data_IF_544358228524
#
_entry.id   IF_544358228524
#
_cell.length_a   1.000
_cell.length_b   1.000
_cell.length_c   1.000
_cell.angle_alpha   90.00
_cell.angle_beta   90.00
_cell.angle_gamma   90.00
#
_symmetry.space_group_name_H-M   'P 1'
#
loop_
_entity.id
_entity.type
_entity.pdbx_description
1 polymer ?
#
# COMPACT_ATOMS: atom_id res chain seq x y z
N UNK A 1 -28.97 -3.46 -2.17
CA UNK A 1 -27.64 -3.25 -1.47
C UNK A 1 -27.98 -3.60 0.08
N UNK A 2 -27.75 -4.94 0.48
CA UNK A 2 -27.86 -4.92 2.00
C UNK A 2 -26.69 -4.03 2.79
N UNK A 3 -27.35 -3.43 3.77
CA UNK A 3 -25.91 -2.52 4.62
C UNK A 3 -24.86 -2.93 5.39
N UNK A 4 -24.16 -3.41 4.61
CA UNK A 4 -22.51 -4.44 5.22
C UNK A 4 -22.64 -3.26 6.77
N UNK A 5 -22.96 -4.04 8.16
CA UNK A 5 -22.29 -3.12 9.06
C UNK A 5 -21.11 -3.84 9.51
N UNK A 6 -19.92 -2.39 9.51
CA UNK A 6 -18.62 -2.91 9.75
C UNK A 6 -18.76 -2.74 11.13
N UNK A 7 -18.19 -3.91 12.30
CA UNK A 7 -17.98 -4.13 12.96
C UNK A 7 -16.42 -3.79 13.56
N UNK A 8 -16.01 -2.30 13.29
CA UNK A 8 -14.80 -2.09 13.87
C UNK A 8 -14.43 -2.28 14.98
N UNK A 9 -14.54 -3.06 15.61
CA UNK A 9 -14.57 -3.58 16.98
C UNK A 9 -12.63 -3.49 16.75
N UNK A 10 -13.19 -1.90 18.34
CA UNK A 10 -11.54 -1.90 19.11
C UNK A 10 -11.92 -2.51 20.01
N UNK A 11 -10.67 -3.50 20.00
CA UNK A 11 -11.20 -4.44 21.34
C UNK A 11 -10.78 -4.43 22.89
N UNK A 12 -10.15 -3.07 22.95
CA UNK A 12 -9.98 -3.04 24.33
C UNK A 12 -11.21 -2.43 25.26
N UNK A 13 -12.41 -2.62 24.59
CA UNK A 13 -13.81 -2.50 25.59
C UNK A 13 -14.76 -3.63 25.72
N UNK A 14 -14.54 -3.98 26.87
CA UNK A 14 -15.82 -5.10 27.05
C UNK A 14 -17.24 -5.18 26.40
N UNK A 15 -17.84 -4.26 25.98
CA UNK A 15 -18.63 -4.40 25.69
C UNK A 15 -19.36 -5.35 24.39
N UNK A 16 -17.66 -5.38 23.59
CA UNK A 16 -17.96 -6.30 22.37
C UNK A 16 -18.27 -7.07 22.42
N UNK A 17 -18.28 -7.82 23.51
CA UNK A 17 -18.81 -9.68 23.54
C UNK A 17 -20.45 -9.79 23.47
N UNK A 18 -20.98 -8.44 24.12
CA UNK A 18 -22.54 -8.91 23.94
C UNK A 18 -23.15 -8.53 22.64
N UNK A 19 -22.45 -7.65 21.68
CA UNK A 19 -22.87 -7.16 20.18
C UNK A 19 -23.37 -8.42 19.27
N UNK A 20 -21.67 -9.34 19.53
CA UNK A 20 -21.80 -10.97 18.57
C UNK A 20 -22.92 -11.44 19.07
N UNK A 21 -23.77 -11.56 19.60
CA UNK A 21 -25.25 -12.35 19.37
C UNK A 21 -26.79 -11.68 19.20
N UNK A 22 -25.91 -10.45 18.46
CA UNK A 22 -27.61 -9.42 17.93
C UNK A 22 -26.71 -9.55 16.42
N UNK A 23 -26.17 -10.23 15.97
CA UNK A 23 -25.44 -9.72 14.13
C UNK A 23 -26.49 -10.75 13.04
N UNK A 24 -26.94 -9.67 12.53
CA UNK A 24 -27.55 -10.17 11.03
C UNK A 24 -26.33 -10.57 9.84
N UNK A 25 -26.68 -11.24 9.05
CA UNK A 25 -25.67 -11.78 8.35
C UNK A 25 -24.57 -10.28 7.51
N UNK A 26 -23.48 -11.06 7.73
CA UNK A 26 -22.31 -10.39 6.60
C UNK A 26 -21.03 -9.25 7.65
N UNK A 27 -20.34 -10.23 8.63
CA UNK A 27 -19.79 -9.66 9.88
C UNK A 27 -18.33 -9.27 9.38
N UNK A 28 -17.70 -8.25 9.28
CA UNK A 28 -16.56 -7.94 9.05
C UNK A 28 -15.43 -7.86 10.86
N UNK A 29 -14.60 -8.48 10.83
CA UNK A 29 -13.92 -8.96 11.90
C UNK A 29 -12.40 -7.93 11.79
N UNK A 30 -12.06 -7.28 12.26
CA UNK A 30 -10.51 -6.49 12.46
C UNK A 30 -9.97 -7.16 13.60
N UNK A 31 -9.16 -7.74 14.03
CA UNK A 31 -8.16 -8.01 14.88
C UNK A 31 -7.19 -7.53 14.98
N UNK A 32 -6.93 -6.35 15.63
CA UNK A 32 -5.47 -6.07 16.45
C UNK A 32 -5.55 -6.62 17.85
N UNK A 33 -4.14 -7.36 17.80
CA UNK A 33 -3.31 -7.95 19.13
C UNK A 33 -1.87 -7.62 19.29
N UNK A 34 -1.88 -7.08 20.45
CA UNK A 34 -0.52 -7.47 20.99
C UNK A 34 -0.46 -8.50 22.09
N UNK A 35 0.65 -8.86 22.43
CA UNK A 35 1.13 -10.34 23.08
C UNK A 35 -0.30 -10.24 24.57
N UNK A 36 -1.11 -9.76 25.23
CA UNK A 36 -1.67 -9.92 26.07
C UNK A 36 -2.86 -9.26 25.95
N UNK A 37 -3.30 -9.37 24.82
CA UNK A 37 -4.93 -8.62 24.46
C UNK A 37 -6.34 -9.53 24.46
N UNK A 38 -6.96 -8.79 25.10
CA UNK A 38 -8.34 -9.33 25.22
C UNK A 38 -8.90 -10.13 23.70
N UNK A 39 -8.86 -9.51 22.27
CA UNK A 39 -9.16 -10.20 21.61
C UNK A 39 -9.08 -11.29 21.06
N UNK A 40 -7.66 -11.87 21.78
CA UNK A 40 -7.73 -13.30 21.64
C UNK A 40 -8.83 -14.31 21.77
N UNK A 41 -10.13 -13.84 22.94
CA UNK A 41 -11.02 -14.50 23.84
C UNK A 41 -12.38 -14.64 22.55
N UNK A 42 -12.27 -13.81 21.49
CA UNK A 42 -13.41 -13.87 20.73
C UNK A 42 -13.34 -14.85 19.68
N UNK A 43 -12.19 -15.56 19.29
CA UNK A 43 -11.93 -16.67 18.08
C UNK A 43 -12.69 -17.67 18.45
N UNK A 44 -12.32 -18.24 20.13
CA UNK A 44 -13.75 -19.69 20.14
C UNK A 44 -15.06 -19.34 19.96
N UNK A 45 -15.10 -17.91 20.13
CA UNK A 45 -16.78 -17.77 19.83
C UNK A 45 -17.10 -17.39 18.28
N UNK A 46 -16.52 -17.61 17.49
CA UNK A 46 -16.82 -17.17 16.49
C UNK A 46 -16.89 -18.58 15.55
N UNK A 47 -16.50 -19.71 15.97
CA UNK A 47 -16.33 -21.02 15.44
C UNK A 47 -17.83 -22.10 15.06
N UNK A 48 -17.71 -22.09 14.03
CA UNK A 48 -19.07 -22.41 13.22
C UNK A 48 -20.19 -21.11 13.26
N UNK A 49 -19.61 -20.01 12.75
CA UNK A 49 -20.45 -18.69 12.78
C UNK A 49 -20.83 -18.89 11.63
N UNK A 50 -22.02 -18.51 10.88
CA UNK A 50 -22.69 -18.06 9.39
C UNK A 50 -22.52 -16.79 8.92
N UNK A 51 -22.46 -16.24 10.10
CA UNK A 51 -22.30 -14.30 10.20
C UNK A 51 -21.23 -13.98 9.19
N UNK A 52 -19.70 -14.36 9.93
CA UNK A 52 -18.72 -14.14 9.67
C UNK A 52 -18.64 -14.30 8.26
N UNK A 53 -17.94 -13.43 7.31
CA UNK A 53 -17.58 -12.79 6.05
C UNK A 53 -16.80 -12.44 5.26
N UNK A 54 -15.77 -11.80 6.59
CA UNK A 54 -14.75 -11.00 6.61
C UNK A 54 -13.97 -11.58 7.72
N UNK A 55 -12.37 -11.40 7.77
CA UNK A 55 -11.87 -11.88 8.91
C UNK A 55 -10.20 -10.72 8.66
N UNK A 56 -9.94 -9.80 9.12
CA UNK A 56 -8.58 -9.25 8.89
C UNK A 56 -7.88 -9.18 10.62
N UNK A 57 -6.44 -9.97 10.56
CA UNK A 57 -5.57 -9.67 11.56
C UNK A 57 -4.53 -9.51 11.57
N UNK A 58 -4.03 -8.48 12.37
CA UNK A 58 -3.07 -8.01 12.32
C UNK A 58 -2.43 -7.99 13.61
N UNK A 59 -1.40 -8.83 13.81
CA UNK A 59 -0.51 -9.45 14.77
C UNK A 59 1.03 -9.11 14.92
N UNK A 60 1.26 -8.73 16.21
CA UNK A 60 2.78 -8.87 16.28
C UNK A 60 3.29 -9.83 17.43
N UNK A 61 4.22 -10.66 16.93
CA UNK A 61 4.86 -11.91 17.92
C UNK A 61 6.38 -11.59 18.42
N UNK A 62 6.71 -11.65 19.54
CA UNK A 62 7.96 -11.82 19.93
C UNK A 62 8.59 -13.65 19.82
N UNK A 63 7.29 -14.70 20.71
CA UNK A 63 7.71 -15.55 20.75
C UNK A 63 6.69 -16.52 19.71
N UNK A 64 7.23 -17.83 19.56
CA UNK A 64 6.16 -19.12 19.09
C UNK A 64 4.79 -19.21 19.96
N UNK A 65 5.19 -19.43 21.24
CA UNK A 65 4.25 -19.69 21.41
C UNK A 65 3.05 -18.12 21.99
N UNK A 66 3.48 -17.04 22.07
CA UNK A 66 2.27 -16.42 21.60
C UNK A 66 1.61 -15.95 20.04
N UNK A 67 2.51 -16.14 19.16
CA UNK A 67 1.84 -16.64 17.70
C UNK A 67 0.82 -17.35 17.72
N UNK A 68 1.40 -18.79 18.50
CA UNK A 68 0.43 -20.21 18.39
C UNK A 68 -1.15 -19.65 19.07
N UNK A 69 -1.10 -18.98 20.18
CA UNK A 69 -2.14 -18.27 20.56
C UNK A 69 -2.96 -17.84 19.75
N UNK A 70 -2.74 -17.63 18.75
CA UNK A 70 -3.45 -16.19 18.06
C UNK A 70 -4.01 -17.16 17.19
N UNK A 71 -3.11 -18.18 16.30
CA UNK A 71 -2.70 -18.51 15.08
C UNK A 71 -4.06 -20.09 15.18
N UNK A 72 -3.44 -20.82 16.24
CA UNK A 72 -4.67 -22.00 16.52
C UNK A 72 -5.79 -21.35 16.49
N UNK A 73 -6.75 -20.82 17.38
CA UNK A 73 -7.86 -20.37 17.43
C UNK A 73 -8.79 -19.67 16.08
N UNK A 74 -7.67 -19.22 15.59
CA UNK A 74 -7.96 -18.47 13.95
C UNK A 74 -7.73 -19.57 13.16
N UNK A 75 -7.45 -20.67 13.20
CA UNK A 75 -7.39 -22.03 11.98
C UNK A 75 -8.69 -22.26 12.53
N UNK A 76 -8.75 -22.77 13.62
CA UNK A 76 -10.60 -23.16 13.96
C UNK A 76 -11.32 -22.10 13.42
N UNK A 77 -11.41 -20.94 13.65
CA UNK A 77 -12.60 -20.04 13.09
C UNK A 77 -12.41 -20.35 11.15
N UNK A 78 -11.46 -20.28 10.88
CA UNK A 78 -11.25 -20.36 9.36
C UNK A 78 -11.88 -22.17 8.72
N UNK A 79 -11.68 -22.73 9.58
CA UNK A 79 -12.46 -23.97 8.89
C UNK A 79 -13.86 -24.31 9.48
N UNK A 80 -14.09 -23.33 10.18
CA UNK A 80 -15.51 -23.18 10.65
C UNK A 80 -16.52 -22.55 10.01
N UNK A 81 -16.01 -21.32 9.41
CA UNK A 81 -16.97 -20.56 8.82
C UNK A 81 -17.49 -20.66 7.85
N UNK A 82 -18.81 -20.94 6.91
CA UNK A 82 -18.69 -21.60 5.61
C UNK A 82 -18.85 -20.58 4.63
N UNK A 83 -19.52 -19.00 5.38
CA UNK A 83 -19.71 -18.24 4.78
C UNK A 83 -18.27 -17.02 4.40
N UNK A 84 -17.16 -17.21 5.11
CA UNK A 84 -15.65 -16.78 4.92
C UNK A 84 -15.56 -16.32 3.19
N UNK A 85 -15.48 -15.14 2.85
CA UNK A 85 -14.90 -14.93 1.44
C UNK A 85 -13.91 -13.94 1.42
N UNK A 86 -13.60 -13.24 2.55
CA UNK A 86 -12.27 -12.46 2.64
C UNK A 86 -11.89 -12.65 3.98
N UNK A 87 -9.94 -13.00 3.48
CA UNK A 87 -9.07 -12.53 4.32
C UNK A 87 -7.56 -12.28 4.09
N UNK A 88 -6.80 -11.23 5.47
CA UNK A 88 -6.47 -10.57 5.70
C UNK A 88 -5.67 -10.74 6.59
N UNK A 89 -3.93 -11.01 6.30
CA UNK A 89 -3.18 -11.74 7.29
C UNK A 89 -1.39 -10.65 7.22
N UNK A 90 -1.37 -10.19 8.53
CA UNK A 90 -0.48 -9.12 9.14
C UNK A 90 -0.03 -10.30 10.18
N UNK A 91 0.39 -11.32 10.05
CA UNK A 91 1.24 -11.75 11.77
C UNK A 91 2.89 -11.71 11.30
N UNK A 92 3.13 -10.71 12.28
CA UNK A 92 4.30 -10.74 12.22
C UNK A 92 5.49 -10.41 13.45
N UNK A 93 6.63 -10.63 13.33
CA UNK A 93 7.70 -10.53 14.17
C UNK A 93 7.39 -8.18 14.22
N UNK A 94 7.95 -7.72 15.51
CA UNK A 94 7.88 -6.66 15.69
C UNK A 94 8.70 -5.73 14.84
N UNK A 95 8.01 -4.81 13.86
CA UNK A 95 8.77 -4.06 12.24
C UNK A 95 9.25 -2.82 13.43
N UNK A 96 9.39 -2.86 14.36
CA UNK A 96 9.88 -0.89 14.87
C UNK A 96 11.31 -1.50 15.23
N UNK A 97 12.19 -0.54 14.44
CA UNK A 97 13.32 -0.63 15.79
C UNK A 97 14.66 -1.13 14.51
N UNK A 98 16.19 -0.58 14.91
CA UNK A 98 17.23 -1.24 14.43
C UNK A 98 17.74 -2.91 14.76
N UNK A 99 16.88 -3.47 15.31
CA UNK A 99 17.27 -4.74 15.73
C UNK A 99 15.81 -5.62 15.26
N UNK A 100 16.79 -6.49 14.46
CA UNK A 100 15.90 -7.37 13.73
C UNK A 100 15.62 -8.36 15.11
N UNK A 101 14.12 -8.69 15.47
CA UNK A 101 14.03 -9.27 16.86
C UNK A 101 14.16 -11.02 15.86
N UNK A 102 14.99 -11.59 17.31
CA UNK A 102 15.04 -13.14 17.06
C UNK A 102 13.87 -13.80 16.69
N UNK A 103 13.55 -14.34 15.51
CA UNK A 103 12.29 -14.72 15.03
C UNK A 103 12.55 -16.68 15.65
N UNK A 104 11.08 -16.68 16.30
CA UNK A 104 11.70 -18.05 16.51
C UNK A 104 11.98 -19.06 15.83
N UNK A 105 12.61 -20.52 16.29
CA UNK A 105 12.89 -21.62 15.63
C UNK A 105 11.30 -22.26 15.45
N UNK A 106 10.81 -22.21 16.43
CA UNK A 106 9.34 -23.05 15.99
C UNK A 106 8.50 -22.88 15.45
N UNK A 107 7.43 -23.54 14.99
CA UNK A 107 6.66 -23.38 13.76
C UNK A 107 5.73 -23.02 14.87
N UNK A 108 5.35 -21.68 14.32
CA UNK A 108 4.05 -20.70 15.10
C UNK A 108 2.86 -20.08 14.00
N UNK A 109 2.61 -21.00 12.56
CA UNK A 109 1.85 -20.73 11.80
C UNK A 109 0.01 -21.58 11.81
N UNK A 110 -0.91 -21.23 10.80
CA UNK A 110 -1.67 -21.94 11.09
C UNK A 110 -1.74 -23.60 10.96
N UNK A 111 -0.65 -23.89 9.93
CA UNK A 111 -0.51 -25.25 10.17
C UNK A 111 -1.82 -26.22 9.62
N UNK A 112 -2.17 -25.93 8.71
CA UNK A 112 -3.32 -26.57 8.10
C UNK A 112 -2.23 -27.75 7.27
N UNK A 113 -3.25 -29.19 7.33
CA UNK A 113 -2.89 -30.39 7.34
C UNK A 113 -3.69 -31.40 7.30
N UNK A 114 -2.90 -32.51 6.83
CA UNK A 114 -4.43 -33.50 6.37
C UNK A 114 -5.84 -33.19 5.42
N UNK A 115 -5.29 -32.37 4.42
CA UNK A 115 -6.49 -32.03 3.52
C UNK A 115 -7.48 -30.28 4.12
N UNK A 116 -6.81 -30.21 5.32
CA UNK A 116 -7.47 -28.75 5.78
C UNK A 116 -7.41 -27.64 5.03
N UNK A 117 -8.55 -27.09 4.64
CA UNK A 117 -8.74 -25.99 3.66
C UNK A 117 -9.89 -25.44 4.14
N UNK A 118 -10.10 -23.43 4.09
CA UNK A 118 -11.02 -22.71 4.61
C UNK A 118 -11.61 -22.73 2.86
N UNK A 119 -13.11 -22.23 3.53
CA UNK A 119 -13.90 -21.90 2.16
C UNK A 119 -13.60 -21.23 1.11
N UNK A 120 -13.91 -21.28 0.09
CA UNK A 120 -13.19 -20.60 -1.20
C UNK A 120 -13.73 -19.34 -0.89
N UNK A 121 -12.40 -18.39 -1.03
CA UNK A 121 -11.98 -17.08 -0.70
C UNK A 121 -12.06 -16.46 -1.75
N UNK A 122 -12.77 -15.48 -2.08
CA UNK A 122 -12.96 -14.29 -2.98
C UNK A 122 -11.79 -12.82 -3.29
N UNK A 123 -10.95 -12.70 -1.81
CA UNK A 123 -10.07 -11.79 -1.53
C UNK A 123 -9.22 -12.47 -0.10
N UNK A 124 -8.01 -12.78 -1.07
CA UNK A 124 -7.03 -12.49 0.25
C UNK A 124 -5.63 -11.96 0.36
N UNK A 125 -5.71 -11.05 1.62
CA UNK A 125 -4.55 -10.73 1.27
C UNK A 125 -3.28 -11.09 2.60
N UNK A 126 -2.07 -11.42 2.23
CA UNK A 126 -0.95 -11.38 3.14
C UNK A 126 -0.02 -10.37 3.38
N UNK A 127 0.09 -9.77 4.50
CA UNK A 127 1.13 -8.60 4.41
C UNK A 127 2.57 -9.38 5.17
N UNK A 128 2.49 -10.51 5.96
CA UNK A 128 2.92 -10.75 6.65
C UNK A 128 2.86 -12.42 7.35
N UNK A 129 3.32 -13.52 7.08
CA UNK A 129 2.67 -14.82 7.98
C UNK A 129 4.19 -15.74 8.04
N UNK A 130 4.20 -16.60 9.31
CA UNK A 130 5.33 -16.99 9.79
C UNK A 130 5.07 -18.64 8.97
N UNK A 131 5.71 -18.41 7.81
CA UNK A 131 5.12 -19.83 6.99
C UNK A 131 6.21 -21.15 7.31
N UNK A 132 5.72 -21.77 7.53
CA UNK A 132 6.62 -23.30 7.84
C UNK A 132 7.12 -23.86 6.84
N UNK A 133 8.17 -25.06 7.89
CA UNK A 133 8.87 -25.26 6.35
C UNK A 133 9.12 -26.90 6.97
N UNK A 134 9.97 -27.41 6.24
CA UNK A 134 10.48 -28.59 6.84
C UNK A 134 12.12 -28.12 7.17
N UNK A 135 12.75 -28.67 8.99
CA UNK A 135 13.79 -29.01 8.89
C UNK A 135 14.78 -28.87 8.31
N UNK A 136 15.78 -28.08 8.07
CA UNK A 136 17.08 -28.79 7.36
C UNK A 136 17.88 -28.37 7.61
N UNK A 137 19.72 -28.78 7.85
CA UNK A 137 20.63 -29.19 8.38
C UNK A 137 21.04 -27.95 8.53
N UNK A 138 20.48 -26.48 8.08
CA UNK A 138 20.94 -25.17 7.86
C UNK A 138 20.92 -24.48 9.51
N UNK A 139 21.99 -23.92 9.91
CA UNK A 139 21.98 -23.10 11.16
C UNK A 139 20.96 -22.05 10.87
N UNK A 140 20.14 -21.94 10.77
CA UNK A 140 18.61 -20.86 10.36
C UNK A 140 17.99 -21.76 9.85
N UNK A 141 16.83 -21.55 11.03
CA UNK A 141 15.71 -22.85 10.88
C UNK A 141 14.59 -22.16 11.48
N UNK A 142 14.01 -21.15 11.11
CA UNK A 142 12.67 -20.18 11.56
C UNK A 142 11.79 -20.99 11.22
N UNK A 143 10.76 -21.10 11.86
CA UNK A 143 9.42 -21.81 12.01
C UNK A 143 9.83 -23.12 11.28
N UNK A 144 10.27 -23.99 11.69
CA UNK A 144 10.64 -25.27 10.79
C UNK A 144 10.34 -26.32 12.12
N UNK A 145 10.58 -26.25 13.35
CA UNK A 145 10.21 -27.01 14.58
C UNK A 145 8.78 -27.26 14.53
N UNK A 146 8.38 -28.12 14.50
CA UNK A 146 7.02 -28.95 14.86
C UNK A 146 5.72 -28.45 13.70
N UNK A 147 6.21 -27.79 12.31
CA UNK A 147 5.53 -28.09 11.29
C UNK A 147 4.49 -29.36 10.96
N UNK A 148 3.53 -29.09 10.55
CA UNK A 148 2.91 -30.54 11.10
C UNK A 148 3.05 -31.74 9.46
N UNK A 149 3.46 -30.98 8.35
CA UNK A 149 3.65 -31.58 7.39
C UNK A 149 5.26 -31.35 7.10
N UNK A 150 5.28 -32.37 6.23
CA UNK A 150 6.92 -32.47 5.28
C UNK A 150 6.72 -31.39 3.94
N UNK A 151 7.83 -30.57 3.73
CA UNK A 151 7.96 -29.79 2.88
C UNK A 151 7.59 -28.14 3.21
N UNK A 152 7.16 -27.22 2.66
CA UNK A 152 6.76 -26.13 2.74
C UNK A 152 4.98 -25.85 3.33
N UNK A 153 4.78 -25.30 4.22
CA UNK A 153 3.45 -24.78 4.05
C UNK A 153 2.63 -23.64 2.92
N UNK A 154 3.93 -22.99 2.62
CA UNK A 154 3.43 -22.28 0.99
C UNK A 154 3.15 -23.47 -0.03
N UNK A 155 3.89 -24.33 -0.08
CA UNK A 155 3.33 -25.49 -1.28
C UNK A 155 1.50 -26.01 -0.98
N UNK A 156 1.47 -26.11 0.59
CA UNK A 156 0.47 -26.79 1.12
C UNK A 156 -0.76 -25.74 0.56
N UNK A 157 -0.68 -24.41 0.86
CA UNK A 157 -1.53 -23.51 0.38
C UNK A 157 -1.96 -23.54 -1.34
N UNK A 158 -0.56 -23.17 -1.63
CA UNK A 158 -0.62 -23.45 -2.99
C UNK A 158 -1.84 -24.62 -3.65
N UNK A 159 -1.45 -25.94 -3.07
CA UNK A 159 -2.27 -27.18 -3.49
C UNK A 159 -3.34 -27.21 -3.03
N UNK A 160 -3.27 -27.24 -1.75
CA UNK A 160 -5.05 -27.39 -1.02
C UNK A 160 -5.84 -26.60 -1.21
N UNK A 161 -5.40 -25.13 -1.43
CA UNK A 161 -6.55 -24.11 -1.45
C UNK A 161 -7.42 -24.09 -2.49
N UNK A 162 -9.06 -23.55 -2.79
CA UNK A 162 -9.08 -23.24 -3.77
C UNK A 162 -9.28 -21.70 -4.38
N UNK A 163 -8.23 -21.62 -5.34
CA UNK A 163 -8.03 -20.57 -5.64
C UNK A 163 -8.29 -19.75 -6.95
N UNK A 164 -9.40 -20.69 -7.70
CA UNK A 164 -10.42 -20.57 -8.94
C UNK A 164 -11.11 -19.38 -8.62
N UNK A 165 -12.25 -18.99 -7.14
CA UNK A 165 -12.84 -18.05 -6.88
C UNK A 165 -12.30 -16.81 -6.35
N UNK A 166 -10.55 -16.63 -6.74
CA UNK A 166 -10.42 -15.24 -6.13
C UNK A 166 -10.28 -14.25 -7.01
N UNK A 167 -11.02 -13.38 -6.53
CA UNK A 167 -10.92 -11.93 -7.58
C UNK A 167 -10.00 -10.97 -7.11
N UNK A 168 -9.47 -11.31 -6.09
CA UNK A 168 -8.39 -10.44 -5.07
C UNK A 168 -7.18 -10.49 -4.32
N UNK A 169 -6.40 -10.86 -5.03
CA UNK A 169 -4.69 -11.12 -4.23
C UNK A 169 -4.42 -9.96 -4.13
N UNK A 170 -3.38 -9.76 -2.60
CA UNK A 170 -2.35 -9.02 -1.95
C UNK A 170 -1.30 -9.57 -1.79
N UNK A 171 -0.59 -9.31 -2.27
CA UNK A 171 1.16 -10.38 -1.53
C UNK A 171 2.13 -9.09 -1.44
N UNK A 172 2.63 -9.08 0.19
CA UNK A 172 3.73 -7.98 0.01
C UNK A 172 4.88 -8.94 0.22
N UNK A 173 5.13 -10.09 0.53
CA UNK A 173 6.53 -10.87 0.21
C UNK A 173 6.16 -12.01 -0.68
N UNK A 174 6.11 -11.22 -2.39
CA UNK A 174 5.86 -11.92 -3.39
C UNK A 174 6.76 -13.01 -3.48
N UNK A 175 8.07 -12.86 -2.99
CA UNK A 175 9.57 -13.75 -2.85
C UNK A 175 9.11 -14.89 -2.11
N UNK A 176 8.14 -14.72 -1.54
CA UNK A 176 7.69 -16.54 -1.06
C UNK A 176 7.33 -17.42 -2.17
N UNK A 177 7.31 -17.07 -3.10
CA UNK A 177 6.99 -18.23 -4.19
C UNK A 177 5.66 -18.38 -4.60
N UNK A 178 4.74 -18.24 -3.48
CA UNK A 178 3.09 -18.35 -3.60
C UNK A 178 2.58 -18.17 -4.75
N UNK A 179 2.65 -16.74 -5.23
CA UNK A 179 2.22 -15.76 -6.70
C UNK A 179 1.95 -17.00 -7.30
N UNK A 180 3.60 -17.41 -7.84
CA UNK A 180 3.89 -18.50 -9.52
C UNK A 180 3.17 -19.68 -8.84
N UNK A 181 2.94 -20.11 -7.99
CA UNK A 181 3.08 -21.44 -8.06
C UNK A 181 1.14 -21.62 -7.89
N UNK A 182 0.16 -20.49 -7.61
CA UNK A 182 -1.06 -20.35 -7.96
C UNK A 182 -1.62 -19.86 -8.89
N UNK A 183 -0.55 -19.06 -9.96
CA UNK A 183 -1.09 -18.12 -10.69
C UNK A 183 -1.52 -19.19 -11.88
N UNK A 184 -1.44 -20.38 -12.11
CA UNK A 184 -2.17 -21.23 -13.32
C UNK A 184 -3.86 -20.82 -12.68
N UNK A 185 -3.78 -21.26 -11.61
CA UNK A 185 -5.15 -21.13 -10.94
C UNK A 185 -6.26 -20.34 -10.72
N UNK A 186 -5.83 -18.66 -10.90
CA UNK A 186 -6.40 -17.66 -10.94
C UNK A 186 -7.44 -17.13 -12.02
N UNK A 187 -8.30 -17.68 -12.30
CA UNK A 187 -9.28 -17.82 -13.17
C UNK A 187 -10.18 -16.90 -13.04
N UNK A 188 -10.36 -15.99 -11.55
CA UNK A 188 -11.23 -14.87 -11.72
C UNK A 188 -10.67 -13.51 -11.00
N UNK A 189 -9.85 -14.06 -11.21
CA UNK A 189 -8.61 -12.61 -10.22
C UNK A 189 -8.60 -11.29 -11.51
N UNK A 190 -9.36 -10.24 -10.62
CA UNK A 190 -9.61 -9.20 -11.11
C UNK A 190 -8.20 -8.04 -10.57
N UNK A 191 -7.94 -8.20 -9.37
CA UNK A 191 -7.11 -6.95 -8.93
C UNK A 191 -6.09 -8.21 -8.70
N UNK A 192 -5.05 -7.12 -8.53
CA UNK A 192 -3.97 -7.89 -7.76
C UNK A 192 -2.59 -7.05 -7.36
N UNK A 193 -2.48 -6.93 -6.25
CA UNK A 193 -1.31 -6.14 -5.64
C UNK A 193 0.21 -6.93 -5.35
N UNK A 194 1.14 -6.86 -5.39
CA UNK A 194 2.60 -7.45 -5.26
C UNK A 194 3.58 -6.29 -5.03
N UNK A 195 3.76 -6.58 -3.82
CA UNK A 195 5.63 -5.71 -3.01
C UNK A 195 6.68 -6.62 -2.75
N UNK A 196 7.54 -5.83 -2.58
CA UNK A 196 8.94 -6.53 -2.40
C UNK A 196 9.32 -7.63 -3.56
N UNK A 197 9.21 -6.79 -5.18
CA UNK A 197 9.53 -7.93 -5.68
C UNK A 197 10.83 -7.60 -6.11
N UNK A 198 11.74 -8.56 -6.63
CA UNK A 198 13.74 -8.29 -7.19
C UNK A 198 13.54 -9.08 -8.02
N UNK A 199 12.71 -9.22 -9.05
CA UNK A 199 13.48 -10.45 -10.35
C UNK A 199 12.31 -10.00 -11.18
N UNK A 200 12.55 -9.08 -12.22
CA UNK A 200 12.14 -8.91 -13.65
C UNK A 200 11.39 -10.17 -14.48
N UNK A 201 12.03 -10.76 -14.29
CA UNK A 201 11.59 -12.24 -15.27
C UNK A 201 11.10 -13.05 -14.54
N UNK A 202 10.54 -13.38 -13.43
CA UNK A 202 9.92 -13.89 -12.47
C UNK A 202 8.66 -13.21 -12.67
N UNK A 203 8.45 -11.68 -12.20
CA UNK A 203 7.34 -10.78 -12.58
C UNK A 203 7.12 -11.28 -13.90
N UNK A 204 7.72 -11.22 -15.24
CA UNK A 204 7.11 -11.32 -16.21
C UNK A 204 6.28 -12.79 -16.71
N UNK A 205 7.29 -13.79 -16.09
CA UNK A 205 6.66 -15.18 -16.05
C UNK A 205 5.13 -15.35 -15.81
N UNK A 206 5.20 -14.26 -14.34
CA UNK A 206 3.93 -14.37 -13.41
C UNK A 206 2.47 -14.16 -14.45
N UNK A 207 3.06 -13.02 -14.70
CA UNK A 207 1.67 -11.49 -15.71
C UNK A 207 1.07 -12.89 -16.67
N UNK A 208 2.01 -13.42 -17.26
CA UNK A 208 2.01 -14.58 -18.61
C UNK A 208 1.44 -15.70 -18.21
N UNK A 209 0.92 -16.31 -17.14
CA UNK A 209 0.60 -17.03 -16.21
C UNK A 209 -1.33 -16.93 -15.92
N UNK A 210 -0.85 -16.20 -15.52
CA UNK A 210 -2.08 -15.71 -15.16
C UNK A 210 -3.30 -15.23 -16.42
N UNK A 211 -4.17 -16.76 -15.80
CA UNK A 211 -5.04 -17.06 -17.11
C UNK A 211 -6.94 -15.75 -17.16
N UNK A 212 -6.59 -15.45 -16.03
CA UNK A 212 -7.65 -14.08 -16.25
C UNK A 212 -7.35 -13.39 -16.55
N UNK A 213 -8.20 -12.26 -17.28
CA UNK A 213 -7.92 -10.40 -17.39
C UNK A 213 -7.94 -9.49 -15.80
N UNK A 214 -6.89 -9.14 -16.23
CA UNK A 214 -6.73 -8.18 -14.99
C UNK A 214 -7.42 -6.38 -14.99
N UNK A 215 -7.87 -6.27 -14.04
CA UNK A 215 -8.65 -4.93 -14.02
C UNK A 215 -7.57 -3.83 -13.58
N UNK A 216 -7.24 -3.93 -12.49
CA UNK A 216 -6.06 -3.69 -11.34
C UNK A 216 -4.89 -4.26 -10.86
N UNK A 217 -3.67 -3.59 -11.39
CA UNK A 217 -2.65 -3.92 -11.10
C UNK A 217 -1.77 -2.79 -10.34
N UNK A 218 -1.35 -3.18 -8.74
CA UNK A 218 -0.59 -2.33 -7.77
C UNK A 218 0.75 -3.03 -7.62
N UNK A 219 2.08 -2.21 -7.66
CA UNK A 219 3.26 -2.39 -7.42
C UNK A 219 4.18 -1.63 -6.30
N UNK A 220 3.74 -1.50 -4.92
CA UNK A 220 4.01 -0.66 -4.52
C UNK A 220 5.10 -0.28 -3.73
N UNK A 221 5.92 -1.38 -4.06
CA UNK A 221 7.68 -1.77 -3.53
C UNK A 221 8.29 -2.43 -4.69
N UNK A 222 8.61 -2.26 -5.90
CA UNK A 222 9.97 -2.59 -6.28
C UNK A 222 11.52 -2.90 -6.01
N UNK A 223 11.70 -4.08 -6.20
CA UNK A 223 13.35 -3.71 -5.94
C UNK A 223 14.19 -2.65 -7.00
N UNK A 224 15.30 -2.58 -6.47
CA UNK A 224 15.88 -1.24 -6.80
C UNK A 224 16.48 -2.15 -8.55
N UNK A 225 16.42 -2.85 -9.07
CA UNK A 225 17.04 -3.64 -10.06
C UNK A 225 15.61 -4.05 -11.19
N UNK A 226 14.55 -3.53 -10.70
CA UNK A 226 13.31 -4.14 -11.86
C UNK A 226 13.21 -2.48 -12.40
N UNK A 227 13.55 -2.34 -13.49
CA UNK A 227 13.14 -2.25 -14.84
C UNK A 227 11.49 -2.48 -15.28
N UNK A 228 10.56 -2.80 -15.40
CA UNK A 228 9.15 -2.64 -15.84
C UNK A 228 9.27 -2.60 -17.53
N UNK A 229 9.49 -3.58 -17.92
CA UNK A 229 8.93 -3.74 -19.28
C UNK A 229 7.92 -3.90 -19.45
N UNK A 230 6.86 -2.74 -19.77
CA UNK A 230 5.24 -2.96 -19.61
C UNK A 230 4.85 -3.80 -20.30
N UNK A 231 5.22 -4.37 -21.36
CA UNK A 231 5.19 -5.43 -22.11
C UNK A 231 4.39 -6.91 -21.58
N UNK A 232 4.91 -7.02 -20.15
CA UNK A 232 4.50 -7.72 -19.06
C UNK A 232 3.19 -7.76 -18.94
N UNK A 233 2.57 -6.26 -19.45
CA UNK A 233 0.71 -6.36 -19.10
C UNK A 233 0.05 -6.64 -20.34
N UNK A 234 0.79 -6.64 -21.63
CA UNK A 234 -0.19 -6.72 -23.04
C UNK A 234 -0.87 -8.10 -22.74
N UNK A 235 -1.03 -8.98 -22.14
CA UNK A 235 -2.07 -9.94 -22.00
C UNK A 235 -3.44 -9.39 -21.10
N UNK A 236 -3.92 -8.85 -20.62
CA UNK A 236 -4.38 -7.89 -19.61
C UNK A 236 -4.68 -6.38 -19.94
N UNK A 237 -4.63 -5.85 -21.04
CA UNK A 237 -4.21 -4.37 -21.87
C UNK A 237 -5.53 -4.06 -21.99
N UNK A 238 -6.39 -5.25 -22.66
CA UNK A 238 -7.67 -4.64 -22.80
C UNK A 238 -8.91 -4.21 -22.14
N UNK A 239 -8.45 -5.53 -20.36
CA UNK A 239 -9.49 -4.96 -19.30
C UNK A 239 -8.70 -4.16 -17.91
N UNK A 240 -7.42 -3.82 -18.12
CA UNK A 240 -6.75 -2.92 -16.93
C UNK A 240 -7.36 -1.54 -17.25
N UNK A 241 -7.87 -1.43 -15.88
CA UNK A 241 -8.51 0.26 -15.49
C UNK A 241 -7.63 0.96 -14.58
N UNK A 242 -6.99 0.05 -13.87
CA UNK A 242 -5.77 0.92 -13.06
C UNK A 242 -4.73 0.56 -13.13
N UNK A 243 -3.34 0.98 -13.00
CA UNK A 243 -2.14 0.66 -13.06
C UNK A 243 -1.57 1.77 -11.67
N UNK A 244 -1.02 1.19 -11.17
CA UNK A 244 -0.34 1.55 -9.96
C UNK A 244 1.36 1.09 -9.63
N UNK A 245 2.08 2.13 -10.04
CA UNK A 245 3.64 1.52 -9.96
C UNK A 245 4.51 2.46 -9.24
N UNK A 246 4.39 1.80 -7.86
CA UNK A 246 5.17 2.99 -7.47
C UNK A 246 6.61 2.92 -6.34
N UNK A 247 7.62 3.41 -6.01
CA UNK A 247 7.87 3.03 -4.75
C UNK A 247 8.66 3.62 -3.43
N UNK A 248 8.23 3.75 -2.60
CA UNK A 248 9.16 4.41 -2.01
C UNK A 248 10.65 4.88 -1.81
N UNK A 249 10.94 6.13 -1.72
CA UNK A 249 11.81 6.80 -1.93
C UNK A 249 13.52 5.20 -1.72
N UNK A 250 14.13 5.58 -3.14
CA UNK A 250 15.31 4.69 -3.53
C UNK A 250 15.87 5.10 -3.92
N UNK A 251 16.94 5.28 -4.12
CA UNK A 251 18.02 5.61 -5.17
C UNK A 251 17.92 5.06 -6.42
N UNK A 252 16.93 3.52 -6.85
CA UNK A 252 17.11 2.96 -8.34
C UNK A 252 15.25 2.62 -7.97
N UNK A 253 14.24 3.93 -8.03
CA UNK A 253 12.99 3.11 -8.32
C UNK A 253 12.71 3.71 -9.84
N UNK A 254 12.00 2.52 -9.99
CA UNK A 254 11.41 2.85 -11.19
C UNK A 254 11.55 3.54 -12.18
N UNK A 255 11.19 4.09 -13.36
CA UNK A 255 11.73 5.03 -14.34
C UNK A 255 10.88 5.27 -15.64
N UNK A 256 9.91 5.61 -15.72
CA UNK A 256 9.17 5.58 -17.05
C UNK A 256 9.64 6.84 -18.06
N UNK A 257 9.94 6.13 -19.24
CA UNK A 257 10.36 6.83 -20.28
C UNK A 257 8.77 6.81 -21.18
N UNK A 258 9.95 8.48 -21.97
CA UNK A 258 8.40 9.08 -22.33
C UNK A 258 7.93 7.86 -23.69
N UNK A 259 8.70 7.12 -24.28
CA UNK A 259 8.77 6.02 -25.38
C UNK A 259 7.34 4.67 -24.03
N UNK A 260 8.07 4.38 -23.16
CA UNK A 260 7.34 3.41 -22.31
C UNK A 260 5.80 4.05 -22.37
N UNK A 261 5.38 5.76 -21.82
CA UNK A 261 4.38 5.69 -21.10
C UNK A 261 3.60 5.94 -22.58
N UNK A 262 4.10 6.40 -23.90
CA UNK A 262 3.59 6.04 -25.13
C UNK A 262 2.85 4.79 -25.60
N UNK A 263 3.64 3.89 -25.19
CA UNK A 263 3.62 2.44 -25.41
C UNK A 263 2.14 1.86 -24.52
N UNK A 264 2.28 2.40 -23.21
CA UNK A 264 1.33 2.18 -22.60
C UNK A 264 -0.24 3.27 -22.54
N UNK A 265 0.32 3.93 -23.20
CA UNK A 265 -1.46 5.06 -24.10
C UNK A 265 -1.78 4.06 -25.00
N UNK A 266 -0.74 3.48 -25.86
CA UNK A 266 -1.32 3.11 -27.22
C UNK A 266 -2.00 1.69 -27.16
N UNK A 267 -1.05 0.88 -25.74
CA UNK A 267 -2.10 -0.34 -25.69
C UNK A 267 -2.96 -0.73 -24.84
N UNK A 268 -3.16 0.46 -23.71
CA UNK A 268 -4.22 0.11 -22.93
C UNK A 268 -5.37 1.10 -22.75
N UNK A 269 -6.26 0.96 -23.84
CA UNK A 269 -7.28 1.75 -24.05
C UNK A 269 -8.60 1.93 -23.00
N UNK A 270 -8.54 1.46 -21.71
CA UNK A 270 -9.08 1.27 -20.84
C UNK A 270 -8.84 1.67 -19.51
N UNK A 271 -7.46 2.28 -19.45
CA UNK A 271 -6.62 2.70 -18.35
C UNK A 271 -7.41 4.16 -17.84
N UNK A 272 -8.36 3.97 -16.62
CA UNK A 272 -8.83 5.22 -16.40
C UNK A 272 -7.85 6.21 -15.15
N UNK A 273 -6.70 5.03 -14.90
CA UNK A 273 -6.16 5.45 -13.41
C UNK A 273 -5.10 5.04 -13.27
N UNK A 274 -4.12 6.31 -13.23
CA UNK A 274 -2.58 6.04 -13.31
C UNK A 274 -1.58 6.37 -12.35
N UNK A 275 -1.07 5.68 -11.56
CA UNK A 275 -0.20 6.08 -10.38
C UNK A 275 1.45 5.58 -10.99
N UNK A 276 2.12 6.85 -11.15
CA UNK A 276 3.44 6.35 -11.44
C UNK A 276 4.70 7.99 -10.75
N UNK A 277 6.01 7.40 -10.41
CA UNK A 277 7.03 7.95 -9.91
C UNK A 277 7.48 8.69 -11.15
N UNK A 278 7.74 10.11 -10.82
CA UNK A 278 8.46 11.04 -11.94
C UNK A 278 9.76 11.39 -11.77
N UNK A 279 10.75 11.38 -12.74
CA UNK A 279 11.85 11.65 -12.53
C UNK A 279 12.19 12.84 -13.25
N UNK A 280 12.67 14.08 -12.11
CA UNK A 280 13.48 15.50 -12.88
C UNK A 280 14.31 15.15 -14.08
N UNK A 281 14.05 16.15 -14.92
CA UNK A 281 15.01 15.64 -15.95
C UNK A 281 16.40 16.76 -15.73
N UNK A 282 16.87 16.68 -14.81
CA UNK A 282 18.02 17.53 -14.00
C UNK A 282 17.12 18.34 -13.29
N UNK A 283 17.51 19.80 -13.72
CA UNK A 283 16.39 20.81 -12.84
C UNK A 283 15.44 21.59 -13.02
N UNK A 284 14.55 21.02 -14.42
CA UNK A 284 13.84 20.90 -15.41
C UNK A 284 12.48 19.96 -15.10
N UNK A 285 11.20 20.28 -14.76
CA UNK A 285 10.35 19.86 -15.00
C UNK A 285 10.09 18.57 -16.45
N UNK A 286 9.33 17.57 -16.60
CA UNK A 286 9.61 16.48 -17.74
C UNK A 286 8.74 16.61 -18.70
N UNK A 287 8.83 18.22 -19.34
CA UNK A 287 7.21 18.59 -20.42
C UNK A 287 7.23 17.64 -20.86
N UNK A 288 7.45 16.59 -21.53
CA UNK A 288 7.47 15.46 -22.71
C UNK A 288 6.76 14.88 -22.04
N UNK A 289 7.26 14.29 -20.76
CA UNK A 289 6.30 12.99 -20.03
C UNK A 289 5.06 13.62 -19.69
N UNK A 290 4.54 14.79 -19.36
CA UNK A 290 3.40 15.80 -19.29
C UNK A 290 2.51 15.56 -20.43
N UNK A 291 2.92 16.19 -21.69
CA UNK A 291 2.90 16.12 -22.89
C UNK A 291 1.46 14.67 -23.02
N UNK A 292 2.50 13.36 -23.34
CA UNK A 292 2.13 11.87 -23.11
C UNK A 292 0.79 11.85 -22.23
N UNK A 293 0.80 11.89 -21.00
CA UNK A 293 0.35 11.76 -20.30
C UNK A 293 -1.48 12.49 -20.23
N UNK A 294 -1.39 13.53 -20.69
CA UNK A 294 -2.59 14.61 -21.20
C UNK A 294 -3.04 14.04 -22.22
N UNK A 295 -2.26 13.02 -23.10
CA UNK A 295 -3.03 12.47 -24.57
C UNK A 295 -3.42 11.28 -24.15
N UNK A 296 -3.53 10.56 -22.80
CA UNK A 296 -4.56 9.60 -22.68
C UNK A 296 -5.68 9.36 -22.84
N UNK A 297 -6.33 8.75 -23.86
CA UNK A 297 -8.05 8.14 -24.25
C UNK A 297 -9.03 8.57 -22.98
N UNK A 298 -8.50 7.66 -21.98
CA UNK A 298 -9.52 7.26 -21.10
C UNK A 298 -8.78 7.71 -19.29
N UNK A 299 -7.93 8.17 -19.24
CA UNK A 299 -7.29 8.55 -18.18
C UNK A 299 -8.29 9.97 -17.73
N UNK A 300 -8.57 9.07 -16.28
CA UNK A 300 -9.22 10.13 -15.50
C UNK A 300 -8.94 10.63 -14.40
N UNK A 301 -8.00 9.97 -13.65
CA UNK A 301 -7.18 10.33 -12.42
C UNK A 301 -5.91 9.67 -12.90
N UNK A 302 -5.00 10.67 -12.08
CA UNK A 302 -3.23 10.65 -12.39
C UNK A 302 -2.56 10.88 -11.13
N UNK A 303 -2.24 10.16 -10.87
CA UNK A 303 -1.00 10.00 -9.35
C UNK A 303 -0.01 10.40 -9.59
N UNK A 304 0.87 11.18 -9.32
CA UNK A 304 2.31 11.74 -9.83
C UNK A 304 3.20 11.83 -8.26
N UNK A 305 4.23 10.95 -8.32
CA UNK A 305 5.21 10.40 -7.66
C UNK A 305 6.53 11.55 -7.50
N UNK A 306 6.95 12.40 -6.88
CA UNK A 306 8.54 13.07 -7.42
C UNK A 306 9.14 12.77 -6.28
N UNK A 307 10.41 12.26 -6.92
CA UNK A 307 11.19 12.52 -5.26
C UNK A 307 12.25 13.31 -4.42
N UNK A 308 11.66 13.38 -3.09
CA UNK A 308 12.08 14.37 -2.31
C UNK A 308 13.80 14.62 -2.17
N UNK A 309 14.77 13.73 -2.21
CA UNK A 309 15.81 13.44 -2.04
C UNK A 309 15.73 13.52 -0.68
N UNK A 310 17.83 13.56 -0.51
CA UNK A 310 18.20 13.65 0.96
C UNK A 310 17.80 15.04 1.11
N UNK A 311 18.25 15.28 2.63
CA UNK A 311 18.43 16.64 3.42
C UNK A 311 19.26 17.92 2.43
N UNK A 312 20.84 16.75 2.46
CA UNK A 312 21.89 17.58 1.94
C UNK A 312 21.31 17.92 0.70
N UNK A 313 20.76 17.39 -0.36
CA UNK A 313 20.80 17.23 -1.79
C UNK A 313 19.12 17.22 -2.33
N UNK A 314 18.16 17.84 -1.69
CA UNK A 314 16.97 18.09 -2.36
C UNK A 314 16.74 18.23 -3.74
N UNK A 315 16.02 17.31 -4.31
CA UNK A 315 15.77 17.33 -6.20
C UNK A 315 14.63 18.93 -6.44
N UNK A 316 15.36 19.63 -7.39
CA UNK A 316 15.01 20.70 -7.42
C UNK A 316 14.49 20.76 -9.01
N UNK A 317 13.29 21.14 -9.83
CA UNK A 317 12.32 21.82 -8.56
C UNK A 317 11.56 21.32 -7.63
N UNK A 318 10.79 21.92 -6.51
CA UNK A 318 10.66 21.42 -5.45
C UNK A 318 8.99 21.62 -6.17
N UNK A 319 8.26 20.30 -5.61
CA UNK A 319 6.95 20.17 -5.76
C UNK A 319 6.07 21.71 -4.32
N UNK A 320 5.62 22.68 -4.84
CA UNK A 320 4.78 23.47 -4.28
C UNK A 320 3.64 23.92 -4.98
N UNK A 321 2.61 24.52 -3.82
CA UNK A 321 1.54 24.56 -4.68
C UNK A 321 1.31 25.73 -6.08
N UNK A 322 2.79 26.37 -6.04
CA UNK A 322 2.32 27.25 -7.41
C UNK A 322 3.10 26.63 -8.44
N UNK A 323 3.96 25.57 -8.13
CA UNK A 323 4.54 24.53 -9.40
C UNK A 323 3.56 23.72 -9.85
N UNK A 324 2.73 22.74 -8.45
CA UNK A 324 1.61 22.26 -8.81
C UNK A 324 0.42 22.37 -9.64
N UNK A 325 0.11 23.94 -9.52
CA UNK A 325 -0.84 24.21 -10.38
C UNK A 325 -0.34 24.64 -11.86
N UNK A 326 1.15 25.12 -11.81
CA UNK A 326 1.91 24.85 -12.96
C UNK A 326 1.69 23.57 -13.77
N UNK A 327 1.69 22.70 -13.19
CA UNK A 327 1.94 21.48 -13.83
C UNK A 327 0.48 20.68 -14.01
N UNK A 328 -0.46 20.91 -13.48
CA UNK A 328 -1.67 20.48 -13.20
C UNK A 328 -2.71 21.10 -14.40
N UNK A 329 -2.64 22.46 -14.35
CA UNK A 329 -3.52 23.24 -15.66
C UNK A 329 -3.31 22.61 -16.76
N UNK A 330 -2.10 22.65 -17.38
CA UNK A 330 -1.57 22.33 -19.07
C UNK A 330 -2.36 20.76 -19.38
N UNK A 331 -2.02 20.05 -18.28
CA UNK A 331 -2.23 18.76 -18.26
C UNK A 331 -4.23 18.80 -17.97
N UNK A 332 -5.07 18.97 -17.31
CA UNK A 332 -6.04 18.86 -17.10
C UNK A 332 -6.61 19.90 -18.17
N UNK A 333 -6.35 20.75 -19.03
CA UNK A 333 -6.87 21.85 -20.12
C UNK A 333 -6.54 20.81 -20.91
N UNK A 334 -5.16 20.26 -21.26
CA UNK A 334 -5.33 19.33 -22.39
C UNK A 334 -5.86 17.96 -23.03
N UNK A 335 -6.31 17.52 -21.80
CA UNK A 335 -6.96 16.25 -21.52
C UNK A 335 -8.28 16.38 -21.30
N UNK A 336 -9.27 15.83 -22.25
CA UNK A 336 -10.90 15.74 -22.15
C UNK A 336 -11.04 15.07 -21.30
N UNK A 337 -10.50 13.83 -20.90
CA UNK A 337 -11.19 12.90 -19.52
C UNK A 337 -10.60 13.13 -18.83
N UNK A 338 -9.29 13.20 -18.23
CA UNK A 338 -8.50 13.79 -17.05
C UNK A 338 -9.48 14.81 -15.89
N UNK A 339 -9.98 14.07 -14.96
CA UNK A 339 -10.66 15.04 -14.46
C UNK A 339 -9.88 14.89 -12.54
N UNK A 340 -8.68 14.02 -12.38
CA UNK A 340 -8.30 14.55 -10.98
C UNK A 340 -6.81 14.29 -11.15
N UNK A 341 -5.83 14.74 -10.38
CA UNK A 341 -4.37 15.08 -10.07
C UNK A 341 -3.54 15.04 -9.44
N UNK A 342 -3.32 13.92 -8.54
CA UNK A 342 -2.39 14.22 -7.22
C UNK A 342 -1.31 14.63 -7.60
N UNK A 343 -0.68 15.23 -7.14
CA UNK A 343 0.88 15.22 -7.17
C UNK A 343 1.37 15.30 -5.79
N UNK A 344 2.40 13.90 -5.34
CA UNK A 344 3.29 14.00 -4.03
C UNK A 344 4.52 14.21 -4.32
N UNK A 345 4.92 14.82 -3.47
CA UNK A 345 6.36 15.18 -3.50
C UNK A 345 6.86 14.04 -2.31
N UNK A 346 8.20 13.14 -2.05
CA UNK A 346 8.19 12.71 -0.83
C UNK A 346 7.80 11.21 -1.00
N UNK A 347 8.28 10.21 -1.01
CA UNK A 347 7.45 8.68 -0.26
C UNK A 347 8.78 8.41 0.79
N UNK A 348 8.70 8.99 1.64
CA UNK A 348 9.91 8.02 3.03
C UNK A 348 9.42 6.59 2.98
N UNK A 349 10.76 5.72 3.02
CA UNK A 349 10.26 4.08 3.60
C UNK A 349 9.57 4.29 4.47
N UNK A 350 8.78 3.51 4.90
CA UNK A 350 8.08 3.55 6.38
C UNK A 350 9.01 2.84 7.29
N UNK A 351 8.61 3.50 8.34
CA UNK A 351 9.57 3.61 9.72
C UNK A 351 9.53 2.16 9.89
N UNK A 352 10.43 1.13 10.06
CA UNK A 352 10.75 -0.22 10.61
C UNK A 352 11.26 -1.20 9.41
N UNK A 353 11.31 -0.69 7.93
CA UNK A 353 12.03 -1.45 6.80
C UNK A 353 13.41 -1.57 7.58
N UNK A 354 14.61 -1.45 8.85
CA UNK A 354 15.74 -1.67 8.73
C UNK A 354 16.41 -0.22 8.79
N UNK A 355 16.38 1.02 8.79
CA UNK A 355 16.82 2.31 9.51
C UNK A 355 15.92 3.60 9.54
N UNK A 356 15.20 3.50 11.13
CA UNK A 356 15.32 5.18 11.70
C UNK A 356 16.49 5.30 11.33
N UNK A 357 17.06 6.82 10.23
CA UNK A 357 17.53 7.67 10.12
C UNK A 357 16.74 8.80 11.42
N UNK A 358 17.70 9.91 12.10
CA UNK A 358 17.40 10.44 12.45
C UNK A 358 16.64 11.78 11.18
N UNK A 359 16.44 11.08 10.41
CA UNK A 359 16.04 11.83 8.75
C UNK A 359 14.47 11.63 8.72
N UNK A 360 14.31 10.57 8.95
CA UNK A 360 12.75 9.70 8.91
C UNK A 360 11.91 10.64 9.42
N UNK A 361 11.84 11.22 10.27
CA UNK A 361 10.52 12.82 10.32
C UNK A 361 10.81 13.69 9.51
N UNK A 362 12.07 14.25 9.27
CA UNK A 362 12.71 15.57 8.25
C UNK A 362 11.54 15.16 6.72
N UNK A 363 11.97 13.87 6.23
CA UNK A 363 11.58 13.62 5.15
C UNK A 363 9.60 13.36 5.19
N UNK A 364 9.70 12.71 5.50
CA UNK A 364 8.43 12.51 6.29
C UNK A 364 7.20 14.41 6.63
N UNK A 365 7.34 14.99 7.26
CA UNK A 365 7.23 16.43 7.61
C UNK A 365 7.37 17.41 5.91
N UNK A 366 8.61 17.00 5.63
CA UNK A 366 9.18 18.06 4.09
C UNK A 366 8.28 16.97 2.89
N UNK A 367 7.63 15.80 3.34
CA UNK A 367 6.41 15.98 2.14
C UNK A 367 5.21 16.63 2.25
N UNK A 368 4.60 16.96 0.91
CA UNK A 368 3.65 17.61 0.78
C UNK A 368 2.43 16.72 -0.63
N UNK A 369 1.57 17.11 -0.52
CA UNK A 369 0.75 15.97 -1.63
C UNK A 369 -0.22 17.79 -2.08
N UNK A 370 -0.76 17.73 -3.24
CA UNK A 370 -1.36 18.41 -3.98
C UNK A 370 -2.61 17.94 -4.71
N UNK A 371 -3.99 17.88 -4.41
CA UNK A 371 -5.13 17.50 -5.24
C UNK A 371 -5.56 18.90 -6.37
N UNK A 372 -5.69 18.11 -7.40
CA UNK A 372 -6.13 19.34 -8.71
C UNK A 372 -7.16 18.37 -9.36
N UNK A 373 -8.37 19.23 -9.28
CA UNK A 373 -9.42 18.68 -9.44
C UNK A 373 -9.97 19.39 -10.62
N UNK A 374 -10.93 18.98 -11.45
CA UNK A 374 -11.84 20.14 -12.64
C UNK A 374 -12.97 20.10 -11.75
N UNK A 375 -12.93 21.23 -11.73
CA UNK A 375 -14.59 22.04 -10.51
C UNK A 375 -15.18 23.16 -12.09
N UNK A 376 -15.56 21.80 -12.56
CA UNK A 376 -16.61 22.65 -13.49
C UNK A 376 -15.79 23.34 -15.24
N UNK A 377 -15.59 24.48 -15.33
CA UNK A 377 -14.64 25.35 -15.99
C UNK A 377 -13.16 25.52 -15.64
N UNK A 378 -12.90 25.59 -14.42
CA UNK A 378 -11.67 25.99 -13.59
C UNK A 378 -10.82 24.58 -12.77
N UNK A 379 -9.60 24.61 -12.65
CA UNK A 379 -9.09 23.59 -11.78
C UNK A 379 -9.12 24.25 -9.70
N UNK A 380 -9.55 23.31 -9.75
CA UNK A 380 -8.98 23.66 -7.81
C UNK A 380 -8.34 23.01 -7.35
N UNK A 381 -7.40 23.87 -6.47
CA UNK A 381 -6.24 23.16 -5.90
C UNK A 381 -6.56 23.08 -4.61
N UNK A 382 -5.78 21.83 -3.70
CA UNK A 382 -5.75 21.52 -2.28
C UNK A 382 -5.09 20.87 -1.51
N UNK A 383 -4.65 21.24 -0.89
CA UNK A 383 -3.31 20.21 -0.01
C UNK A 383 -4.06 19.66 0.98
N UNK A 384 -4.02 18.29 1.16
CA UNK A 384 -4.79 17.35 1.78
C UNK A 384 -3.94 17.17 3.20
N UNK A 385 -2.65 17.60 3.21
CA UNK A 385 -2.00 17.79 4.79
C UNK A 385 -2.70 18.96 5.52
N UNK A 386 -3.10 20.02 4.45
CA UNK A 386 -3.50 21.48 5.08
C UNK A 386 -5.25 21.14 5.51
N UNK A 387 -5.73 21.81 6.88
CA UNK A 387 -7.07 22.20 6.99
C UNK A 387 -7.64 23.48 6.17
N UNK A 388 -8.82 23.55 5.95
CA UNK A 388 -9.89 24.37 5.44
C UNK A 388 -9.39 25.81 5.78
N UNK A 389 -8.74 25.97 6.63
CA UNK A 389 -8.33 27.42 7.09
C UNK A 389 -7.32 27.56 6.26
N UNK A 390 -6.64 26.61 6.53
CA UNK A 390 -4.71 26.61 6.24
C UNK A 390 -4.89 26.55 4.81
N UNK A 391 -5.70 25.97 4.04
CA UNK A 391 -5.92 25.68 2.48
C UNK A 391 -6.28 27.44 1.74
N UNK A 392 -7.10 27.66 2.59
CA UNK A 392 -7.62 29.23 2.20
C UNK A 392 -6.69 30.25 1.88
N UNK A 393 -5.70 30.15 3.01
CA UNK A 393 -4.01 30.75 3.09
C UNK A 393 -3.66 30.78 1.92
N UNK A 394 -3.53 29.50 2.04
CA UNK A 394 -2.54 28.75 0.67
C UNK A 394 -2.86 29.20 -0.22
N UNK A 395 -4.33 29.67 -0.98
CA UNK A 395 -4.50 29.93 -1.99
C UNK A 395 -4.51 31.45 -2.43
N UNK A 396 -4.88 32.34 -0.84
CA UNK A 396 -4.66 33.97 -1.24
C UNK A 396 -2.99 33.79 -1.07
N UNK A 397 -2.11 33.02 -0.75
CA UNK A 397 -0.52 33.18 -1.06
C UNK A 397 -0.11 33.34 -2.49
N UNK A 398 -0.79 32.07 -3.22
CA UNK A 398 -0.66 31.92 -4.33
C UNK A 398 -1.62 32.92 -5.64
N UNK A 399 -2.45 33.62 -4.83
CA UNK A 399 -2.79 35.04 -6.21
C UNK A 399 -2.27 36.06 -5.87
N UNK A 400 -1.63 36.04 -4.35
CA UNK A 400 -1.12 37.32 -4.18
C UNK A 400 0.53 36.79 -4.63
N UNK A 401 0.95 35.56 -5.60
CA UNK A 401 2.27 35.60 -6.30
C UNK A 401 3.12 35.52 -4.75
N UNK A 402 3.13 35.13 -4.26
CA UNK A 402 4.02 35.32 -2.33
C UNK A 402 4.84 34.27 -2.55
N UNK A 403 5.94 34.45 -2.87
CA UNK A 403 6.82 33.02 -2.28
C UNK A 403 7.57 32.60 -1.40
N UNK A 404 6.72 33.57 -0.56
CA UNK A 404 7.25 32.92 0.73
C UNK A 404 5.95 32.91 2.11
N UNK A 405 5.80 32.48 2.82
CA UNK A 405 4.43 32.15 3.94
C UNK A 405 5.20 33.74 4.88
N UNK A 406 3.32 34.23 4.98
CA UNK A 406 3.51 35.39 5.76
C UNK A 406 3.92 35.07 7.05
N UNK A 407 4.31 35.42 7.90
CA UNK A 407 4.62 35.39 9.43
C UNK A 407 3.42 35.71 10.64
N UNK A 408 2.56 36.33 9.81
CA UNK A 408 1.11 36.81 10.62
C UNK A 408 0.44 35.37 9.84
N UNK A 409 0.74 34.75 8.83
CA UNK A 409 -0.12 33.50 8.86
C UNK A 409 0.34 31.96 9.30
N UNK A 410 1.72 32.31 9.38
CA UNK A 410 2.17 31.26 9.99
C UNK A 410 1.88 30.87 12.06
N UNK A 411 1.66 32.26 12.53
CA UNK A 411 1.30 32.58 13.47
C UNK A 411 -0.03 31.95 14.31
N UNK A 412 -0.60 31.75 13.17
CA UNK A 412 -2.62 31.05 12.89
C UNK A 412 -3.14 29.68 12.90
N UNK A 413 -1.44 28.99 12.10
CA UNK A 413 -1.45 27.74 11.82
C UNK A 413 -0.89 26.99 12.69
N UNK A 414 -1.15 27.09 14.02
CA UNK A 414 -0.42 25.95 15.12
C UNK A 414 -0.58 24.74 14.70
N UNK A 415 0.40 24.09 14.67
CA UNK A 415 0.58 22.64 14.21
C UNK A 415 0.31 21.91 13.04
N UNK A 416 0.22 23.57 11.66
CA UNK A 416 0.29 23.08 10.57
C UNK A 416 1.20 23.76 10.08
N UNK A 417 2.43 24.91 10.45
CA UNK A 417 3.48 25.54 9.97
C UNK A 417 4.24 24.65 9.32
N UNK A 418 4.76 23.94 9.34
CA UNK A 418 5.63 22.75 8.88
C UNK A 418 5.01 22.74 7.33
N UNK A 419 3.94 21.90 7.66
CA UNK A 419 3.42 21.41 6.38
C UNK A 419 2.29 22.59 5.13
N UNK A 420 2.57 23.90 5.87
CA UNK A 420 2.08 25.03 5.28
C UNK A 420 3.54 25.23 4.30
N UNK A 421 4.34 25.87 5.19
CA UNK A 421 5.77 26.52 4.47
C UNK A 421 6.02 25.36 3.54
N UNK A 422 6.15 24.14 4.08
CA UNK A 422 6.73 23.43 2.76
C UNK A 422 5.96 23.10 1.68
N UNK A 423 4.61 23.57 1.86
CA UNK A 423 3.41 23.36 0.26
C UNK A 423 3.06 25.07 -0.41
N UNK A 424 3.98 25.83 0.18
CA UNK A 424 4.27 27.52 -0.34
C UNK A 424 5.86 27.04 -0.48
N UNK A 425 6.58 26.49 -0.29
CA UNK A 425 8.54 26.82 -0.09
C UNK A 425 8.76 25.88 -1.02
N UNK A 426 8.43 24.75 -0.44
CA UNK A 426 9.11 23.21 -0.77
C UNK A 426 9.82 22.68 0.27
N UNK A 427 10.76 21.50 0.78
CA UNK A 427 11.09 20.81 1.82
C UNK A 427 12.18 22.11 2.76
N UNK A 428 11.85 22.24 3.85
CA UNK A 428 12.71 23.15 4.88
C UNK A 428 14.20 22.26 4.89
N UNK A 429 15.17 23.37 5.19
CA UNK A 429 16.39 22.72 5.16
C UNK A 429 16.05 22.48 7.12
N UNK A 430 16.85 21.36 7.50
CA UNK A 430 17.09 20.94 8.95
C UNK A 430 16.87 21.80 10.37
N UNK A 431 17.96 22.88 9.98
CA UNK A 431 17.66 23.89 10.75
C UNK A 431 16.41 24.70 11.22
N UNK A 432 15.73 24.78 9.59
CA UNK A 432 14.78 25.52 9.82
C UNK A 432 13.52 24.60 9.87
N UNK A 433 13.41 23.37 9.78
CA UNK A 433 12.26 22.51 10.25
C UNK A 433 12.90 22.03 11.67
N UNK A 434 13.65 22.57 12.43
CA UNK A 434 13.73 22.59 13.98
C UNK A 434 13.53 23.45 14.54
N UNK A 435 13.45 24.72 14.06
CA UNK A 435 13.38 26.42 14.24
C UNK A 435 11.68 25.98 14.38
N UNK A 436 10.81 25.76 13.57
CA UNK A 436 9.88 26.20 13.80
C UNK A 436 8.79 25.26 14.33
N UNK A 437 9.09 23.70 14.78
CA UNK A 437 9.05 22.94 15.88
C UNK A 437 9.22 23.39 17.55
N UNK A 438 10.32 24.10 17.46
CA UNK A 438 11.14 24.76 18.81
C UNK A 438 9.88 26.01 19.27
N UNK A 439 9.51 26.64 18.24
CA UNK A 439 8.81 27.45 18.33
C UNK A 439 6.98 27.02 18.75
N UNK A 440 6.83 25.78 19.13
CA UNK A 440 5.32 24.99 19.16
C UNK A 440 5.25 24.60 20.64
N UNK A 441 6.52 24.44 21.20
CA UNK A 441 7.02 23.79 22.76
C UNK A 441 6.52 25.37 23.90
#
# INVERSE_FOLDING_TARGET
MAATKSLAVNLDHPEAAAQLHSLDAGVQLDISCTENSQSLSLLPQLVNSSSVSSIHVDATYRTADACRRLTQPLKQVLLSCPNLRRLSLDISPPRAGCMVPDIPSEYCGLGFANGERPPALESLEIIAYPWGREPNNSPINFHALGYPEKGEELDYWATTFEWSRLGRLTLHDASSGLAFQVAPKLTTLEELTLSQFHDADQLRSLFLTIPSSLSTVTLPTLGPSIDIDITILLPHAATLRKLEIHSPEHPHHPRFTEQALLHLRDSFPQLTHLTIDIDRAGKEWPSAIFSVLASFPSLQELDLWFPLGCSDDPFQPYLTALSASHLARPLLDRSTTLQCIHLHSGCPAQLGHGFPTQDAPWARENATSFICARAGTEASLTCPDLDDEANNELRKAMQDKVTSAPAASLSRLLGQRVAFQVAVEGPLEVEEWRALHRGDE
#
